data_IF_218208966132
#
_entry.id   IF_218208966132
#
_cell.length_a   1.000
_cell.length_b   1.000
_cell.length_c   1.000
_cell.angle_alpha   90.00
_cell.angle_beta   90.00
_cell.angle_gamma   90.00
#
_symmetry.space_group_name_H-M   'P 1'
#
loop_
_entity.id
_entity.type
_entity.pdbx_description
1 polymer ?
#
# COMPACT_ATOMS: atom_id res chain seq x y z
N UNK A 1 -19.40 7.11 -58.33
CA UNK A 1 -18.10 7.37 -57.89
C UNK A 1 -18.58 6.75 -56.28
N UNK A 2 -17.71 5.28 -55.33
CA UNK A 2 -17.72 4.97 -54.62
C UNK A 2 -16.32 6.00 -53.85
N UNK A 3 -17.28 6.75 -51.94
CA UNK A 3 -15.75 6.89 -51.54
C UNK A 3 -14.75 5.87 -50.91
N UNK A 4 -13.68 6.35 -51.66
CA UNK A 4 -13.08 5.31 -50.89
C UNK A 4 -12.60 5.97 -49.58
N UNK A 5 -12.88 5.04 -48.81
CA UNK A 5 -12.90 5.30 -46.97
C UNK A 5 -11.33 4.68 -46.53
N UNK A 6 -10.03 6.13 -46.81
CA UNK A 6 -8.64 5.50 -45.97
C UNK A 6 -8.84 5.80 -45.24
N UNK A 7 -8.11 4.64 -44.34
CA UNK A 7 -7.77 4.17 -42.71
C UNK A 7 -7.47 5.49 -42.76
N UNK A 8 -7.24 6.52 -41.33
CA UNK A 8 -6.71 7.29 -40.68
C UNK A 8 -5.66 6.84 -40.40
N UNK A 9 -4.44 6.66 -41.08
CA UNK A 9 -3.60 5.79 -40.63
C UNK A 9 -2.29 7.15 -39.44
N UNK A 10 -2.49 8.14 -40.06
CA UNK A 10 -1.52 9.22 -39.55
C UNK A 10 -2.39 9.97 -38.90
N UNK A 11 -1.87 10.82 -37.75
CA UNK A 11 -2.91 12.10 -37.06
C UNK A 11 -2.88 13.58 -38.29
N UNK A 12 -2.49 13.68 -38.87
CA UNK A 12 -2.39 14.76 -39.55
C UNK A 12 -3.28 14.42 -40.93
N UNK A 13 -4.12 12.97 -41.00
CA UNK A 13 -5.38 13.11 -41.74
C UNK A 13 -6.63 13.31 -40.86
N UNK A 14 -6.33 13.45 -39.68
CA UNK A 14 -7.72 13.68 -39.00
C UNK A 14 -8.74 14.80 -39.30
N UNK A 15 -10.17 15.59 -40.10
CA UNK A 15 -10.84 16.94 -39.87
C UNK A 15 -11.09 17.38 -38.66
N UNK A 16 -10.60 18.81 -38.45
CA UNK A 16 -10.65 19.23 -37.45
C UNK A 16 -10.17 18.87 -35.84
N UNK A 17 -9.99 20.32 -34.57
CA UNK A 17 -8.81 20.44 -33.66
C UNK A 17 -9.94 19.24 -32.72
N UNK A 18 -10.94 19.09 -32.84
CA UNK A 18 -11.75 17.89 -31.86
C UNK A 18 -11.90 16.57 -32.16
N UNK A 19 -11.27 16.02 -33.06
CA UNK A 19 -11.16 14.57 -33.46
C UNK A 19 -9.72 14.04 -32.83
N UNK A 20 -8.99 14.84 -33.24
CA UNK A 20 -7.38 15.07 -32.98
C UNK A 20 -7.40 14.87 -30.73
N UNK A 21 -8.30 16.11 -30.25
CA UNK A 21 -8.31 15.87 -28.85
C UNK A 21 -9.11 14.70 -28.11
N UNK A 22 -9.92 14.35 -28.74
CA UNK A 22 -10.84 12.95 -28.68
C UNK A 22 -9.75 11.57 -28.70
N UNK A 23 -9.00 11.63 -29.83
CA UNK A 23 -8.02 10.37 -29.77
C UNK A 23 -6.81 10.74 -29.31
N UNK A 24 -6.80 11.57 -28.52
CA UNK A 24 -5.84 12.02 -27.52
C UNK A 24 -6.60 11.42 -26.32
N UNK A 25 -7.51 11.85 -25.92
CA UNK A 25 -8.25 11.65 -24.36
C UNK A 25 -8.33 10.54 -24.73
N UNK A 26 -9.12 9.21 -25.62
CA UNK A 26 -9.26 7.94 -25.79
C UNK A 26 -7.97 7.26 -25.29
N UNK A 27 -6.84 7.73 -26.39
CA UNK A 27 -5.52 7.13 -26.24
C UNK A 27 -5.05 7.50 -24.34
N UNK A 28 -5.38 8.59 -23.77
CA UNK A 28 -4.72 8.57 -22.24
C UNK A 28 -5.51 7.69 -21.71
N UNK A 29 -7.11 7.74 -21.52
CA UNK A 29 -8.20 6.66 -21.07
C UNK A 29 -7.41 5.65 -21.24
N UNK A 30 -7.04 4.58 -22.33
CA UNK A 30 -6.81 3.35 -22.53
C UNK A 30 -5.28 3.10 -22.04
N UNK A 31 -4.32 4.44 -22.18
CA UNK A 31 -3.27 3.81 -21.04
C UNK A 31 -3.28 3.95 -19.59
N UNK A 32 -4.24 5.11 -18.92
CA UNK A 32 -4.40 4.76 -17.72
C UNK A 32 -4.79 3.84 -17.10
N UNK A 33 -5.91 3.09 -17.80
CA UNK A 33 -6.58 1.96 -17.80
C UNK A 33 -5.65 0.51 -17.81
N UNK A 34 -4.61 0.49 -19.21
CA UNK A 34 -3.39 -0.53 -19.16
C UNK A 34 -2.29 -0.17 -17.67
N UNK A 35 -1.96 0.82 -17.77
CA UNK A 35 -1.49 1.37 -16.24
C UNK A 35 -2.11 0.44 -14.89
N UNK A 36 -3.59 0.95 -14.42
CA UNK A 36 -3.67 0.44 -13.72
C UNK A 36 -4.20 -0.94 -13.27
N UNK A 37 -4.25 -1.62 -15.03
CA UNK A 37 -4.74 -3.21 -14.80
C UNK A 37 -3.08 -3.40 -14.39
N UNK A 38 -2.12 -2.95 -14.88
CA UNK A 38 -0.67 -3.60 -14.45
C UNK A 38 -0.88 -3.77 -13.17
N UNK A 39 -0.73 -2.40 -12.52
CA UNK A 39 -0.50 -1.89 -11.02
C UNK A 39 -1.30 -3.04 -10.67
N UNK A 40 -2.42 -3.24 -10.51
CA UNK A 40 -3.61 -4.18 -9.99
C UNK A 40 -2.50 -5.37 -9.82
N UNK A 41 -2.11 -5.86 -11.10
CA UNK A 41 -1.60 -7.30 -10.95
C UNK A 41 -0.36 -7.44 -10.01
N UNK A 42 0.34 -6.32 -9.80
CA UNK A 42 1.87 -6.21 -9.05
C UNK A 42 1.38 -6.22 -7.55
N UNK A 43 0.17 -5.31 -7.47
CA UNK A 43 -0.30 -5.54 -6.41
C UNK A 43 -0.83 -6.83 -5.92
N UNK A 44 -1.46 -7.58 -6.43
CA UNK A 44 -1.70 -9.24 -6.46
C UNK A 44 -0.53 -9.90 -6.41
N UNK A 45 0.28 -9.53 -7.17
CA UNK A 45 1.55 -10.84 -6.72
C UNK A 45 2.37 -10.33 -5.86
N UNK A 46 2.72 -8.90 -5.53
CA UNK A 46 3.16 -8.67 -4.23
C UNK A 46 2.44 -9.40 -2.98
N UNK A 47 1.11 -9.10 -2.87
CA UNK A 47 0.07 -9.76 -1.97
C UNK A 47 0.75 -10.95 -1.69
N UNK A 48 0.79 -12.16 -2.92
CA UNK A 48 0.41 -13.66 -2.96
C UNK A 48 1.86 -13.87 -2.34
N UNK A 49 3.08 -13.10 -2.44
CA UNK A 49 4.49 -13.35 -2.46
C UNK A 49 4.65 -12.90 -0.58
N UNK A 50 3.99 -12.24 0.00
CA UNK A 50 4.09 -12.40 1.12
C UNK A 50 3.89 -10.60 1.87
N UNK A 51 2.93 -9.96 0.65
CA UNK A 51 2.57 -8.39 1.10
C UNK A 51 3.50 -7.48 1.48
N UNK A 52 4.84 -8.11 1.46
CA UNK A 52 6.55 -7.26 1.79
C UNK A 52 6.98 -7.47 0.90
N UNK A 53 7.13 -6.20 0.08
CA UNK A 53 7.91 -5.67 -0.63
C UNK A 53 9.76 -5.76 -0.57
N UNK A 54 10.06 -5.00 0.99
CA UNK A 54 11.00 -4.77 1.07
C UNK A 54 11.13 -5.73 2.88
N UNK A 55 11.91 -6.49 2.67
CA UNK A 55 11.86 -7.16 4.61
C UNK A 55 12.51 -5.94 5.15
N UNK A 56 13.36 -5.27 4.68
CA UNK A 56 14.09 -4.46 5.88
C UNK A 56 14.73 -5.31 7.16
N UNK A 57 14.85 -4.86 8.10
CA UNK A 57 15.74 -4.90 9.64
C UNK A 57 14.42 -4.62 10.67
N UNK A 58 14.48 -5.53 11.47
CA UNK A 58 13.06 -5.94 12.40
C UNK A 58 14.73 -6.39 13.63
N UNK A 59 14.40 -5.29 14.39
CA UNK A 59 15.44 -5.47 15.93
C UNK A 59 14.53 -5.41 16.93
N UNK A 60 14.70 -6.54 18.55
CA UNK A 60 14.11 -6.05 19.62
C UNK A 60 14.72 -5.69 20.70
N UNK A 61 15.22 -4.83 21.23
CA UNK A 61 16.14 -4.74 22.35
C UNK A 61 14.96 -4.66 23.60
N UNK A 62 14.91 -5.39 25.08
CA UNK A 62 13.90 -4.95 25.41
C UNK A 62 12.73 -4.16 25.00
N UNK A 63 11.97 -3.60 25.53
CA UNK A 63 10.48 -3.63 25.39
C UNK A 63 11.05 -2.49 23.89
N UNK A 64 11.78 -2.11 23.04
CA UNK A 64 12.29 -1.63 22.10
C UNK A 64 12.26 -2.48 20.40
N UNK A 65 11.28 -2.49 19.90
CA UNK A 65 11.22 -2.99 18.18
C UNK A 65 11.73 -1.73 17.30
N UNK A 66 12.81 -1.46 16.87
CA UNK A 66 13.15 -1.07 15.77
C UNK A 66 12.79 -2.11 14.34
N UNK A 67 12.67 -0.97 13.35
CA UNK A 67 12.30 -1.20 11.98
C UNK A 67 12.78 -0.05 10.81
N UNK A 68 13.62 -1.12 10.29
CA UNK A 68 14.39 -0.05 8.96
C UNK A 68 14.06 -0.58 7.83
N UNK A 69 13.74 0.21 6.78
CA UNK A 69 13.66 0.58 5.23
C UNK A 69 12.67 -0.96 5.45
N UNK A 70 11.57 -1.12 5.81
CA UNK A 70 10.73 -1.82 5.34
C UNK A 70 9.59 -1.85 4.72
N UNK A 71 9.19 -2.17 3.24
CA UNK A 71 7.86 -1.62 2.67
C UNK A 71 7.06 -3.07 2.37
N UNK A 72 5.40 -2.71 2.45
CA UNK A 72 4.82 -3.78 2.39
C UNK A 72 3.15 -2.88 1.37
N UNK A 73 2.58 -4.35 1.32
CA UNK A 73 1.17 -3.73 0.90
C UNK A 73 -0.06 -4.15 2.29
N UNK A 74 -0.91 -3.22 2.88
CA UNK A 74 -1.77 -3.44 3.71
C UNK A 74 -2.80 -4.48 3.56
N UNK A 75 -3.52 -5.60 3.88
CA UNK A 75 -4.23 -7.13 3.81
C UNK A 75 -5.47 -6.58 3.01
N UNK A 76 -6.00 -5.05 3.05
CA UNK A 76 -7.24 -4.95 2.33
C UNK A 76 -6.63 -4.73 0.42
N UNK A 77 -5.13 -5.10 0.32
CA UNK A 77 -4.22 -4.88 -1.00
C UNK A 77 -4.73 -3.53 -1.64
N UNK A 78 -5.46 -2.08 -0.41
CA UNK A 78 -5.64 -0.92 -1.09
C UNK A 78 -4.50 -0.24 -0.81
N UNK A 79 -3.48 -0.32 0.06
CA UNK A 79 -2.32 0.93 0.09
C UNK A 79 -0.69 0.27 0.15
N UNK A 80 0.34 0.80 -0.19
CA UNK A 80 1.28 0.41 0.40
C UNK A 80 1.80 1.24 1.43
N UNK A 81 2.55 0.44 2.37
CA UNK A 81 3.08 1.12 3.77
C UNK A 81 4.58 0.95 3.55
N UNK A 82 4.84 2.06 3.84
CA UNK A 82 6.61 1.73 4.27
C UNK A 82 7.04 2.42 5.27
N UNK A 83 8.29 1.89 6.09
CA UNK A 83 9.05 2.44 7.32
C UNK A 83 10.10 2.25 6.87
N UNK A 84 10.46 3.63 7.12
CA UNK A 84 12.43 4.54 6.70
C UNK A 84 13.41 3.88 8.16
N UNK A 85 13.07 4.37 9.15
CA UNK A 85 13.06 3.74 9.84
C UNK A 85 12.39 4.32 11.57
N UNK A 86 11.99 3.61 12.03
CA UNK A 86 11.00 3.61 13.42
C UNK A 86 11.41 2.69 14.47
N UNK A 87 11.08 3.41 15.97
CA UNK A 87 11.21 2.50 17.35
C UNK A 87 9.71 2.68 17.78
N UNK A 88 9.32 1.50 18.18
CA UNK A 88 7.89 1.19 18.54
C UNK A 88 8.64 0.86 20.32
N UNK A 89 7.85 1.72 20.90
CA UNK A 89 8.50 1.09 22.57
C UNK A 89 6.95 0.52 22.79
N UNK A 90 6.61 -1.24 22.91
CA UNK A 90 5.92 -1.70 23.85
C UNK A 90 5.33 -1.89 25.15
N UNK A 91 4.55 -1.97 25.06
CA UNK A 91 3.70 -1.59 26.57
C UNK A 91 4.07 -2.92 27.32
N UNK A 92 4.21 -2.41 28.35
CA UNK A 92 4.55 -3.41 30.12
C UNK A 92 3.45 -4.35 30.48
N UNK A 93 2.27 -3.73 29.72
CA UNK A 93 1.15 -4.20 30.83
C UNK A 93 0.13 -5.55 30.40
N UNK A 94 0.52 -6.03 29.13
CA UNK A 94 0.05 -7.30 28.86
C UNK A 94 0.79 -8.53 29.66
N UNK A 95 0.08 -9.56 30.24
CA UNK A 95 0.15 -10.51 31.25
C UNK A 95 1.83 -11.16 30.14
N UNK A 96 2.50 -11.95 31.08
CA UNK A 96 3.55 -12.68 31.39
C UNK A 96 2.62 -13.69 30.21
N UNK A 97 3.27 -14.13 29.08
CA UNK A 97 2.58 -15.43 28.01
C UNK A 97 2.01 -14.78 26.87
N UNK A 98 1.56 -13.58 27.12
CA UNK A 98 0.71 -12.83 26.10
C UNK A 98 1.26 -12.93 24.97
N UNK A 99 0.58 -13.44 23.48
CA UNK A 99 1.07 -13.32 21.84
C UNK A 99 0.47 -11.72 21.25
N UNK A 100 1.26 -10.88 21.40
CA UNK A 100 1.18 -9.94 20.35
C UNK A 100 1.71 -9.93 19.20
N UNK A 101 1.51 -8.55 18.33
CA UNK A 101 1.87 -8.46 17.04
C UNK A 101 2.08 -7.18 16.88
N UNK A 102 3.12 -6.68 16.12
CA UNK A 102 3.40 -5.85 15.53
C UNK A 102 2.95 -5.57 13.79
N UNK A 103 2.54 -4.73 13.87
CA UNK A 103 2.02 -4.18 12.11
C UNK A 103 2.57 -2.79 12.21
N UNK A 104 2.73 -3.05 10.33
CA UNK A 104 2.53 -0.97 10.13
C UNK A 104 1.59 -0.70 9.51
N UNK A 105 0.80 0.31 10.15
CA UNK A 105 -0.44 1.06 9.31
C UNK A 105 -0.54 2.13 8.53
N UNK A 106 -1.06 2.31 7.63
CA UNK A 106 -1.49 3.22 6.61
C UNK A 106 -1.72 4.97 7.64
N UNK A 107 -0.64 5.92 7.91
CA UNK A 107 -1.47 7.12 8.22
C UNK A 107 -2.07 7.52 6.66
N UNK A 108 -3.14 8.02 7.16
CA UNK A 108 -3.65 8.99 6.12
C UNK A 108 -2.89 10.46 5.61
N UNK A 109 -1.86 9.92 4.24
CA UNK A 109 -1.15 11.48 4.15
C UNK A 109 -2.28 12.03 3.36
N UNK A 110 -2.78 13.71 4.33
CA UNK A 110 -3.38 14.65 3.96
C UNK A 110 -3.14 14.73 2.97
N UNK A 111 -4.02 14.33 1.40
CA UNK A 111 -3.57 14.61 -0.18
C UNK A 111 -2.80 16.07 0.18
N UNK A 112 -1.90 16.59 -0.39
CA UNK A 112 -1.23 17.07 -0.83
C UNK A 112 -1.92 17.89 -1.86
N UNK A 113 -2.06 19.53 -1.66
CA UNK A 113 -2.50 19.69 -2.87
C UNK A 113 -2.00 20.07 -3.87
N UNK A 114 -0.84 19.37 -3.87
CA UNK A 114 -0.49 19.12 -5.40
C UNK A 114 -0.58 17.65 -5.80
N UNK A 115 -1.02 16.83 -5.68
CA UNK A 115 -2.40 15.97 -5.46
C UNK A 115 -3.39 16.07 -6.15
N UNK A 116 -3.67 17.53 -6.36
CA UNK A 116 -5.13 17.71 -7.08
C UNK A 116 -4.81 18.43 -8.14
N UNK A 117 -5.33 18.44 -9.07
CA UNK A 117 -5.55 19.28 -10.15
C UNK A 117 -7.12 19.94 -10.51
N UNK A 118 -6.94 21.04 -10.75
CA UNK A 118 -8.23 22.04 -10.63
C UNK A 118 -8.24 22.53 -12.53
N UNK A 119 -9.27 22.21 -13.01
CA UNK A 119 -9.38 22.15 -14.39
C UNK A 119 -9.98 23.68 -14.69
N UNK A 120 -8.24 24.48 -15.36
CA UNK A 120 -9.27 26.37 -15.43
C UNK A 120 -10.17 26.97 -16.08
N UNK A 121 -10.96 25.95 -17.04
CA UNK A 121 -11.63 26.01 -17.94
C UNK A 121 -13.39 26.07 -17.29
N UNK A 122 -13.29 24.65 -16.09
CA UNK A 122 -14.56 24.26 -15.37
C UNK A 122 -14.46 24.31 -14.16
N UNK A 123 -13.44 24.97 -13.04
CA UNK A 123 -13.17 25.36 -12.20
C UNK A 123 -13.34 23.46 -11.23
N UNK A 124 -13.66 22.30 -12.33
CA UNK A 124 -13.59 21.06 -11.51
C UNK A 124 -12.74 20.44 -10.95
N UNK A 125 -11.96 19.90 -9.91
CA UNK A 125 -11.56 19.52 -9.17
C UNK A 125 -11.14 17.96 -9.31
N UNK A 126 -9.66 17.54 -9.30
CA UNK A 126 -9.82 15.98 -9.46
C UNK A 126 -8.22 15.39 -8.21
N UNK A 127 -8.90 15.28 -7.45
CA UNK A 127 -7.88 14.67 -6.03
C UNK A 127 -7.94 13.45 -6.85
N UNK A 128 -6.34 12.88 -6.87
CA UNK A 128 -6.15 11.42 -6.84
C UNK A 128 -5.00 11.25 -5.55
N UNK A 129 -5.20 10.80 -4.24
CA UNK A 129 -4.41 10.11 -2.90
C UNK A 129 -3.49 8.97 -4.22
N UNK A 130 -2.54 8.99 -4.86
CA UNK A 130 -1.37 8.52 -4.83
C UNK A 130 -0.66 8.93 -3.79
N UNK A 131 -0.66 8.69 -2.49
CA UNK A 131 0.25 8.92 -1.26
C UNK A 131 0.70 7.86 -1.03
N UNK A 132 1.95 7.52 -1.24
CA UNK A 132 2.42 6.24 -0.27
C UNK A 132 2.59 6.99 1.28
N UNK A 133 1.83 6.51 2.28
CA UNK A 133 1.49 6.83 3.45
C UNK A 133 3.18 6.27 3.82
N UNK A 134 3.52 7.08 4.20
CA UNK A 134 4.60 7.00 5.46
C UNK A 134 4.13 6.54 6.63
N UNK A 135 4.22 5.05 6.91
CA UNK A 135 3.44 3.97 7.56
C UNK A 135 3.95 4.44 9.60
N UNK A 136 3.28 3.89 9.80
CA UNK A 136 3.70 3.78 11.25
C UNK A 136 3.32 2.37 11.82
N UNK A 137 3.94 2.01 12.80
CA UNK A 137 4.48 0.72 13.82
C UNK A 137 3.18 0.82 14.75
N UNK A 138 2.18 -0.03 14.99
CA UNK A 138 1.30 -0.29 15.93
C UNK A 138 1.34 -1.61 16.09
N UNK A 139 0.94 -1.30 17.95
CA UNK A 139 1.24 -3.01 18.93
C UNK A 139 -0.39 -3.42 18.81
N UNK A 140 -0.48 -4.18 18.79
CA UNK A 140 -1.41 -5.05 18.91
C UNK A 140 -1.41 -6.39 19.85
N UNK A 141 -2.11 -5.88 20.81
CA UNK A 141 -2.21 -7.27 21.99
C UNK A 141 -3.25 -8.12 21.86
N UNK A 142 -2.72 -9.58 22.02
CA UNK A 142 -3.58 -10.56 21.31
C UNK A 142 -3.88 -11.38 22.92
N UNK A 143 -3.85 -13.15 23.18
CA UNK A 143 -3.89 -13.68 24.32
C UNK A 143 -2.90 -14.91 24.40
N UNK A 144 -2.79 -15.57 25.21
CA UNK A 144 -1.69 -16.28 25.60
C UNK A 144 -1.69 -17.82 24.78
N UNK A 145 -2.77 -17.56 23.74
CA UNK A 145 -3.17 -18.76 23.02
C UNK A 145 -2.33 -18.72 21.53
N UNK A 146 -3.21 -17.75 20.86
CA UNK A 146 -2.53 -17.28 19.49
C UNK A 146 -2.30 -15.43 19.46
N UNK A 147 -1.41 -14.95 18.12
CA UNK A 147 -1.35 -13.96 17.85
C UNK A 147 -2.13 -13.59 17.14
N UNK A 148 -3.09 -11.96 17.62
CA UNK A 148 -3.82 -11.24 17.26
C UNK A 148 -3.92 -11.14 15.41
N UNK A 149 -4.98 -11.25 14.90
CA UNK A 149 -5.32 -10.54 13.50
C UNK A 149 -4.77 -9.75 13.26
N UNK A 150 -4.16 -9.65 12.25
CA UNK A 150 -3.40 -7.96 11.71
C UNK A 150 -5.19 -7.48 11.07
N UNK A 151 -4.43 -6.08 11.88
CA UNK A 151 -6.36 -5.20 11.28
C UNK A 151 -6.23 -5.05 9.89
N UNK A 152 -7.90 -4.67 9.63
CA UNK A 152 -7.87 -4.23 8.47
C UNK A 152 -6.93 -3.12 7.67
N UNK A 153 -6.53 -2.71 6.96
CA UNK A 153 -5.69 -1.24 6.79
C UNK A 153 -4.35 -1.50 7.15
N UNK A 154 -3.76 -2.85 7.75
CA UNK A 154 -2.60 -2.86 8.22
C UNK A 154 -1.53 -4.05 7.65
N UNK A 155 -0.14 -3.75 7.33
CA UNK A 155 0.62 -4.81 7.18
C UNK A 155 1.62 -5.61 8.14
N UNK A 156 1.78 -6.50 7.76
CA UNK A 156 2.32 -7.38 9.13
C UNK A 156 3.82 -6.83 9.12
N UNK A 157 4.30 -6.96 10.36
CA UNK A 157 5.89 -6.83 10.95
C UNK A 157 6.25 -8.00 11.64
N UNK A 158 5.72 -8.15 12.73
CA UNK A 158 6.20 -8.86 13.46
C UNK A 158 5.50 -9.84 14.80
N UNK A 159 5.39 -10.86 15.23
CA UNK A 159 4.85 -11.64 16.23
C UNK A 159 6.00 -11.98 17.43
N UNK A 160 5.36 -11.47 18.63
CA UNK A 160 6.56 -11.34 19.88
C UNK A 160 5.50 -11.37 20.78
N UNK A 161 6.09 -12.33 22.28
CA UNK A 161 5.80 -12.89 23.33
C UNK A 161 5.81 -12.03 24.48
N UNK A 162 4.97 -11.62 25.16
CA UNK A 162 5.43 -11.16 26.42
C UNK A 162 6.36 -11.89 27.47
N UNK A 163 7.16 -11.95 27.92
CA UNK A 163 8.28 -12.43 29.50
C UNK A 163 7.47 -11.94 30.19
N UNK A 164 8.43 -12.20 31.86
CA UNK A 164 8.13 -11.89 33.03
C UNK A 164 8.89 -10.28 32.76
N UNK A 165 9.94 -9.98 32.11
CA UNK A 165 10.72 -8.47 32.37
C UNK A 165 10.65 -8.31 30.90
N UNK A 166 10.77 -9.18 29.68
CA UNK A 166 10.39 -8.23 28.31
C UNK A 166 9.62 -8.71 27.22
N UNK A 167 9.86 -8.49 25.56
CA UNK A 167 9.56 -9.35 24.94
C UNK A 167 10.42 -10.54 24.03
N UNK A 168 10.03 -11.55 23.68
CA UNK A 168 10.61 -12.53 22.99
C UNK A 168 10.36 -12.01 21.43
N UNK A 169 11.01 -11.74 20.27
CA UNK A 169 10.68 -12.07 18.93
C UNK A 169 10.43 -13.00 18.68
N UNK A 170 9.26 -13.70 18.30
CA UNK A 170 9.33 -15.15 17.45
C UNK A 170 9.09 -15.35 15.91
N UNK A 171 8.64 -14.40 15.66
CA UNK A 171 8.49 -14.58 13.86
C UNK A 171 8.58 -13.02 13.23
N UNK A 172 9.65 -12.41 12.21
CA UNK A 172 9.56 -11.77 11.61
C UNK A 172 8.43 -11.94 10.41
N UNK A 173 7.41 -11.18 9.98
CA UNK A 173 6.30 -11.79 9.44
C UNK A 173 6.53 -11.49 7.65
N UNK A 174 6.55 -12.50 7.48
CA UNK A 174 7.09 -12.02 5.54
C UNK A 174 6.23 -13.14 4.80
N UNK A 175 5.48 -13.92 5.20
CA UNK A 175 4.35 -14.66 4.77
C UNK A 175 3.73 -14.30 4.12
N UNK A 176 2.64 -14.80 3.04
CA UNK A 176 1.57 -14.75 2.79
C UNK A 176 0.38 -14.53 3.82
N UNK A 177 -0.64 -13.31 3.67
CA UNK A 177 -1.53 -13.65 4.72
C UNK A 177 -1.99 -15.00 4.39
N UNK A 178 -3.14 -15.66 5.40
CA UNK A 178 -3.82 -16.32 5.03
C UNK A 178 -5.57 -15.97 5.06
N UNK A 179 -6.21 -16.27 4.24
CA UNK A 179 -7.72 -15.87 3.68
C UNK A 179 -8.15 -16.66 4.75
N UNK A 180 -9.25 -15.93 5.24
CA UNK A 180 -10.37 -16.74 5.66
C UNK A 180 -11.87 -16.65 5.07
N UNK A 181 -11.94 -17.49 4.01
CA UNK A 181 -12.95 -16.79 3.38
C UNK A 181 -14.20 -17.55 4.07
#
# INVERSE_FOLDING_TARGET
MMPTYKPYTEISSLPGSGGVRRIKEYHLDRHAEALANQLEALCRFLFSAGGIAEAGTVTLTGFDLQVQNRLGLTLDGLAPVQIIDETLTLPSTPATGTKCRVVMAAFPQLASPADSYTDPSTSEMVSQPMSVGLGGLLFVEGDTTNYPAIPNGAAPVAQLTRTSTDYTLDLIENTPPTFRW
#
